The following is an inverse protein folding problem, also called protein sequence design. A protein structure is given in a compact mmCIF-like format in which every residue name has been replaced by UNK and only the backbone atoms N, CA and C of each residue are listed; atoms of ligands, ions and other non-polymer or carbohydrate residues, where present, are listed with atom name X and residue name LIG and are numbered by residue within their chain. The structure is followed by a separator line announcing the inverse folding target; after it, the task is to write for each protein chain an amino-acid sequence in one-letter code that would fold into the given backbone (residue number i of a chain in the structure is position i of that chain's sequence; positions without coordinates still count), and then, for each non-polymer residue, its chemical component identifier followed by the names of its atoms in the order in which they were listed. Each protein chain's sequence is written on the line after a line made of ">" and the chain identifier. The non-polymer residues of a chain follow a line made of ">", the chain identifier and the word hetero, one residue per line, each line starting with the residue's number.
data_IF_990014304067
#
_entry.id   IF_990014304067
#
_cell.length_a   1.000
_cell.length_b   1.000
_cell.length_c   1.000
_cell.angle_alpha   90.00
_cell.angle_beta   90.00
_cell.angle_gamma   90.00
#
_symmetry.space_group_name_H-M   'P 1'
#
loop_
_entity.id
_entity.type
_entity.pdbx_description
1 polymer ?
#
# COMPACT_ATOMS: atom_id res chain seq x y z
N UNK A 1 -9.40 21.26 -5.97
CA UNK A 1 -8.23 20.95 -6.45
C UNK A 1 -7.91 20.79 -4.45
N UNK A 2 -6.93 19.85 -4.45
CA UNK A 2 -6.59 19.05 -3.65
C UNK A 2 -4.64 18.97 -3.83
N UNK A 3 -4.05 18.77 -2.59
CA UNK A 3 -2.42 18.64 -2.72
C UNK A 3 -2.10 18.12 -1.62
N UNK A 4 -1.30 16.76 -1.99
CA UNK A 4 -0.49 16.28 -0.72
C UNK A 4 1.05 15.83 -1.36
N UNK A 5 1.72 16.25 -0.38
CA UNK A 5 3.54 15.68 -0.19
C UNK A 5 3.88 14.62 -0.56
N UNK A 6 4.11 14.06 -1.36
CA UNK A 6 5.10 13.17 -1.18
C UNK A 6 6.46 12.33 -0.97
N UNK A 7 6.81 11.95 -0.05
CA UNK A 7 8.58 12.00 0.37
C UNK A 7 8.72 10.64 0.64
N UNK A 8 10.38 10.20 0.02
CA UNK A 8 11.07 9.53 0.02
C UNK A 8 12.16 9.50 0.79
N UNK A 9 11.78 8.62 2.04
CA UNK A 9 12.95 8.74 3.20
C UNK A 9 13.11 9.90 3.89
N UNK A 10 12.06 10.88 3.84
CA UNK A 10 11.92 11.99 4.63
C UNK A 10 12.21 13.21 3.88
N UNK A 11 12.56 13.06 2.16
CA UNK A 11 13.25 13.61 1.52
C UNK A 11 11.44 13.89 0.68
N UNK A 12 11.53 15.44 0.72
CA UNK A 12 10.09 16.23 -0.06
C UNK A 12 10.78 15.20 -1.82
N UNK A 13 9.83 14.45 -2.26
CA UNK A 13 9.90 13.81 -3.45
C UNK A 13 9.51 14.56 -4.68
N UNK A 14 8.14 14.91 -3.86
CA UNK A 14 7.19 15.90 -4.99
C UNK A 14 5.64 15.87 -4.70
N UNK A 15 4.61 16.48 -5.21
CA UNK A 15 3.38 17.00 -4.87
C UNK A 15 2.63 15.96 -5.93
N UNK A 16 1.64 15.54 -5.03
CA UNK A 16 0.37 14.67 -5.59
C UNK A 16 -0.94 15.73 -5.98
N UNK A 17 -1.06 16.17 -6.99
CA UNK A 17 -2.42 16.74 -6.90
C UNK A 17 -3.65 16.83 -7.68
N UNK A 18 -4.65 16.59 -7.07
CA UNK A 18 -6.00 16.62 -7.70
C UNK A 18 -7.11 18.07 -8.16
N UNK A 19 -6.46 18.01 -9.44
CA UNK A 19 -7.15 19.36 -10.10
C UNK A 19 -8.34 19.54 -9.96
N UNK A 20 -8.93 18.37 -10.35
CA UNK A 20 -10.47 18.04 -10.60
C UNK A 20 -11.23 16.49 -10.40
N UNK A 21 -12.06 15.70 -10.35
CA UNK A 21 -12.60 14.27 -10.37
C UNK A 21 -12.14 13.67 -11.36
N UNK A 22 -11.13 14.16 -12.60
CA UNK A 22 -10.95 13.16 -13.37
C UNK A 22 -9.76 14.02 -13.93
N UNK A 23 -8.51 14.79 -13.05
CA UNK A 23 -7.42 14.88 -13.33
C UNK A 23 -6.54 15.14 -12.43
N UNK A 24 -5.12 14.03 -12.30
CA UNK A 24 -4.31 13.99 -11.12
C UNK A 24 -2.94 14.48 -11.86
N UNK A 25 -2.42 15.13 -11.26
CA UNK A 25 -0.93 15.40 -11.54
C UNK A 25 0.19 14.84 -10.19
N UNK A 26 1.21 14.04 -11.13
CA UNK A 26 2.27 14.33 -9.45
C UNK A 26 3.22 14.90 -11.12
N UNK A 27 3.81 15.77 -9.93
CA UNK A 27 5.39 16.62 -10.08
C UNK A 27 6.15 16.23 -9.17
N UNK A 28 7.43 16.24 -9.49
CA UNK A 28 8.72 16.19 -8.54
C UNK A 28 9.01 17.45 -8.34
N UNK A 29 9.52 16.91 -6.81
CA UNK A 29 10.48 18.49 -6.15
C UNK A 29 11.44 18.37 -7.46
N UNK A 30 11.63 19.72 -7.67
CA UNK A 30 13.50 20.25 -8.63
C UNK A 30 14.50 19.74 -7.70
N UNK A 31 14.70 19.73 -6.50
CA UNK A 31 16.07 19.54 -5.93
C UNK A 31 15.97 17.73 -5.42
N UNK A 32 14.69 17.48 -5.68
CA UNK A 32 14.70 15.62 -5.98
C UNK A 32 14.64 15.36 -7.04
N UNK A 33 14.32 15.81 -7.93
CA UNK A 33 14.69 15.46 -9.70
C UNK A 33 16.15 15.50 -10.37
N UNK A 34 16.86 16.60 -9.36
CA UNK A 34 18.22 17.27 -10.37
C UNK A 34 19.28 16.09 -9.59
N UNK A 35 18.54 15.37 -8.63
CA UNK A 35 19.96 14.84 -7.60
C UNK A 35 19.90 13.05 -8.29
N UNK A 36 20.70 13.03 -9.35
CA UNK A 36 20.44 11.48 -9.58
C UNK A 36 20.96 10.21 -8.74
N UNK A 37 21.03 10.93 -7.59
CA UNK A 37 21.59 9.66 -6.63
C UNK A 37 19.86 9.38 -5.47
N UNK A 38 19.36 10.58 -5.96
CA UNK A 38 17.60 9.78 -5.40
C UNK A 38 16.77 9.20 -6.32
N UNK A 39 16.07 7.93 -6.09
CA UNK A 39 15.58 7.16 -6.73
C UNK A 39 14.22 7.87 -7.14
N UNK A 40 13.93 7.30 -8.25
CA UNK A 40 11.98 7.75 -8.85
C UNK A 40 11.60 7.19 -7.76
N UNK A 41 10.12 7.70 -7.12
CA UNK A 41 8.90 7.06 -6.64
C UNK A 41 8.80 5.94 -7.28
N UNK A 42 8.27 5.35 -8.28
CA UNK A 42 7.72 4.45 -8.86
C UNK A 42 8.70 4.19 -10.20
N UNK A 43 8.51 2.87 -10.67
CA UNK A 43 9.01 2.34 -12.19
C UNK A 43 8.23 2.96 -12.87
N UNK A 44 6.90 3.34 -12.86
CA UNK A 44 5.45 3.91 -13.86
C UNK A 44 6.00 5.72 -13.92
N UNK A 45 6.69 5.74 -12.43
CA UNK A 45 7.11 7.57 -12.79
C UNK A 45 8.28 7.93 -12.15
N UNK A 46 8.76 7.83 -13.72
CA UNK A 46 10.18 7.56 -13.85
C UNK A 46 11.42 9.17 -13.76
N UNK A 47 12.22 9.39 -13.47
CA UNK A 47 12.63 10.39 -13.34
C UNK A 47 13.31 11.27 -14.95
N UNK A 48 12.01 11.06 -16.15
CA UNK A 48 12.68 11.30 -17.10
C UNK A 48 12.06 12.54 -17.51
N UNK A 49 10.62 12.83 -16.52
CA UNK A 49 10.56 14.07 -16.60
C UNK A 49 9.68 14.48 -15.27
N UNK A 50 9.18 15.80 -15.31
CA UNK A 50 9.16 16.39 -13.91
C UNK A 50 7.46 16.23 -13.88
N UNK A 51 6.38 15.92 -14.59
CA UNK A 51 5.29 15.97 -14.43
C UNK A 51 5.08 15.18 -15.18
N UNK A 52 4.08 14.04 -14.31
CA UNK A 52 3.02 13.45 -15.07
C UNK A 52 1.26 13.65 -14.59
N UNK A 53 0.47 13.50 -15.68
CA UNK A 53 -0.87 13.70 -15.90
C UNK A 53 -1.62 12.35 -15.78
N UNK A 54 -2.27 12.08 -15.42
CA UNK A 54 -3.72 11.18 -15.36
C UNK A 54 -4.96 11.61 -14.63
N UNK A 55 -6.18 11.42 -16.16
CA UNK A 55 -7.35 11.09 -15.34
C UNK A 55 -7.79 10.40 -14.31
N UNK A 56 -6.62 9.42 -13.87
CA UNK A 56 -7.01 8.79 -12.70
C UNK A 56 -5.95 8.66 -11.75
N UNK A 57 -6.64 8.57 -10.49
CA UNK A 57 -5.13 8.52 -9.31
C UNK A 57 -4.38 7.08 -9.73
N UNK A 58 -3.17 7.99 -9.78
CA UNK A 58 -1.82 6.82 -10.30
C UNK A 58 -1.95 5.66 -9.94
N UNK A 59 -1.76 4.64 -10.37
CA UNK A 59 -1.63 3.31 -9.78
C UNK A 59 -0.86 2.61 -8.41
N UNK A 60 0.36 3.50 -8.62
CA UNK A 60 1.29 3.18 -7.32
C UNK A 60 0.30 4.12 -6.11
N UNK A 61 -0.21 5.49 -6.59
CA UNK A 61 -0.76 5.90 -5.08
C UNK A 61 -1.96 5.34 -4.54
N UNK A 62 -2.70 4.50 -5.81
CA UNK A 62 -3.94 3.97 -5.22
C UNK A 62 -3.75 2.73 -4.90
N UNK A 63 -2.30 1.74 -5.16
CA UNK A 63 -2.20 0.65 -4.15
C UNK A 63 -1.30 1.00 -2.59
N UNK A 64 -1.44 2.87 -2.30
CA UNK A 64 -0.85 2.79 -0.92
C UNK A 64 -2.29 3.24 -0.05
N UNK A 65 -3.59 3.39 -0.86
CA UNK A 65 -4.71 3.76 0.26
C UNK A 65 -4.79 2.55 0.91
N UNK A 66 -5.95 2.76 1.96
CA UNK A 66 -5.86 1.58 2.78
C UNK A 66 -7.50 1.29 2.33
N UNK A 67 -7.82 -0.32 2.29
CA UNK A 67 -9.18 -0.66 1.92
C UNK A 67 -10.48 0.27 2.08
N UNK A 68 -10.76 0.67 2.93
CA UNK A 68 -11.91 1.60 3.06
C UNK A 68 -11.47 2.96 2.20
N UNK A 69 -10.57 3.44 2.01
CA UNK A 69 -10.44 4.31 1.47
C UNK A 69 -10.56 3.97 -0.18
N UNK A 70 -9.85 2.91 -0.36
CA UNK A 70 -9.82 2.47 -2.20
C UNK A 70 -11.08 2.48 -2.55
N UNK A 71 -12.00 2.07 -1.38
CA UNK A 71 -13.41 1.58 -1.69
C UNK A 71 -14.26 2.88 -2.02
N UNK A 72 -14.00 4.18 -1.59
CA UNK A 72 -14.35 5.22 -1.52
C UNK A 72 -13.58 5.98 -2.88
N UNK A 73 -12.50 5.62 -3.42
CA UNK A 73 -11.75 6.39 -4.98
C UNK A 73 -12.34 5.36 -5.57
N UNK A 74 -12.73 4.35 -5.65
CA UNK A 74 -13.77 3.53 -6.65
C UNK A 74 -14.82 3.94 -7.03
N UNK A 75 -15.59 4.09 -5.86
CA UNK A 75 -16.90 4.29 -6.37
C UNK A 75 -17.11 5.89 -6.37
N UNK A 76 -16.16 7.16 -6.32
CA UNK A 76 -16.10 8.39 -6.86
C UNK A 76 -15.44 8.09 -8.02
N UNK A 77 -13.99 7.21 -8.49
CA UNK A 77 -13.88 7.49 -10.50
C UNK A 77 -14.22 6.59 -10.96
N UNK A 78 -15.12 5.16 -10.16
CA UNK A 78 -15.89 5.00 -11.59
C UNK A 78 -17.49 4.99 -11.67
N UNK A 79 -17.79 5.71 -10.67
CA UNK A 79 -19.24 5.50 -10.56
C UNK A 79 -20.15 4.22 -10.50
N UNK A 80 -19.41 3.49 -10.12
CA UNK A 80 -20.10 1.59 -10.00
C UNK A 80 -20.75 1.54 -8.90
N UNK A 81 -21.76 1.26 -9.11
CA UNK A 81 -22.92 0.85 -7.77
C UNK A 81 -22.44 -0.11 -6.70
N UNK A 82 -22.58 -0.15 -5.73
CA UNK A 82 -21.97 -0.22 -4.49
C UNK A 82 -22.56 -1.93 -4.36
N UNK A 83 -23.26 -2.42 -5.35
CA UNK A 83 -23.45 -3.89 -5.47
C UNK A 83 -22.59 -4.39 -5.80
N UNK A 84 -21.40 -3.96 -6.98
CA UNK A 84 -20.12 -5.14 -7.41
C UNK A 84 -19.05 -5.44 -6.58
N UNK A 85 -19.39 -5.53 -5.43
CA UNK A 85 -18.22 -5.87 -3.95
C UNK A 85 -17.98 -7.58 -4.13
N UNK A 86 -17.58 -8.14 -5.74
CA UNK A 86 -17.21 -9.17 -5.65
C UNK A 86 -15.85 -9.19 -6.74
N UNK A 87 -14.85 -8.79 -6.44
CA UNK A 87 -13.38 -9.47 -7.04
C UNK A 87 -12.96 -9.60 -6.42
N UNK A 88 -12.23 -10.44 -6.28
CA UNK A 88 -10.89 -11.55 -5.23
C UNK A 88 -9.88 -10.85 -5.92
N UNK A 89 -9.18 -9.58 -5.41
CA UNK A 89 -7.75 -9.29 -5.43
C UNK A 89 -7.32 -9.41 -4.41
N UNK A 90 -6.13 -10.56 -4.35
CA UNK A 90 -5.08 -10.02 -3.77
C UNK A 90 -4.24 -9.28 -3.01
N UNK A 91 -5.33 -8.99 -1.58
CA UNK A 91 -5.10 -6.98 -0.96
C UNK A 91 -6.22 -6.74 -0.07
N UNK A 92 -7.27 -7.69 -0.19
CA UNK A 92 -8.03 -7.25 0.42
C UNK A 92 -8.49 -7.49 1.79
N UNK A 93 -7.45 -8.82 2.76
CA UNK A 93 -6.93 -8.99 3.64
C UNK A 93 -6.46 -6.94 4.45
N UNK A 94 -6.72 -7.05 5.46
CA UNK A 94 -6.23 -5.83 6.08
C UNK A 94 -4.75 -5.69 6.90
N UNK A 95 -3.91 -4.80 6.76
CA UNK A 95 -2.44 -5.09 7.25
C UNK A 95 -2.42 -4.01 7.87
N UNK A 96 -1.51 -3.94 8.94
CA UNK A 96 -1.29 -2.90 10.20
C UNK A 96 0.07 -2.86 10.17
N UNK A 97 0.85 -1.56 10.70
CA UNK A 97 2.38 -1.28 10.56
C UNK A 97 2.44 -1.82 11.90
N UNK A 98 3.97 -2.71 12.48
CA UNK A 98 4.13 -2.90 13.93
C UNK A 98 5.43 -3.06 13.92
N UNK A 99 6.07 -2.93 15.48
CA UNK A 99 7.21 -2.58 15.19
C UNK A 99 7.35 -3.71 16.96
N UNK A 100 8.56 -4.86 17.24
CA UNK A 100 8.78 -5.11 18.76
C UNK A 100 8.99 -3.86 19.27
N UNK A 101 8.75 -3.61 20.91
CA UNK A 101 9.25 -2.76 21.98
C UNK A 101 9.17 -3.64 22.74
N UNK A 102 10.20 -3.61 23.93
CA UNK A 102 10.07 -4.39 24.73
C UNK A 102 9.46 -5.81 24.62
N UNK A 103 10.07 -6.95 23.62
CA UNK A 103 9.47 -7.95 23.96
C UNK A 103 8.19 -8.00 23.08
N UNK A 104 7.16 -7.03 23.14
CA UNK A 104 5.94 -7.16 22.54
C UNK A 104 5.51 -6.56 21.01
N UNK A 105 4.75 -6.99 20.71
CA UNK A 105 4.03 -6.47 19.61
C UNK A 105 3.52 -4.91 19.40
N UNK A 106 3.73 -3.98 18.53
CA UNK A 106 3.06 -2.36 18.80
C UNK A 106 2.75 -2.12 17.60
N UNK A 107 1.47 -1.68 17.89
CA UNK A 107 1.49 -0.73 16.20
C UNK A 107 2.23 0.64 15.71
N UNK A 108 2.90 0.49 14.51
CA UNK A 108 3.87 1.39 14.35
C UNK A 108 3.07 2.67 14.64
N UNK A 109 4.00 3.52 15.73
CA UNK A 109 3.80 4.59 16.51
C UNK A 109 4.10 6.03 15.15
N UNK A 110 3.07 7.22 15.39
CA UNK A 110 3.54 8.50 14.69
C UNK A 110 5.01 8.50 14.41
N UNK A 111 5.60 9.33 13.04
CA UNK A 111 6.59 9.34 12.98
C UNK A 111 7.71 8.32 12.79
N UNK A 112 7.42 6.88 12.98
CA UNK A 112 8.31 5.61 13.27
C UNK A 112 7.86 5.34 12.01
N UNK A 113 8.84 4.22 11.75
CA UNK A 113 9.00 3.64 10.24
C UNK A 113 9.16 1.94 10.77
N UNK A 114 7.90 1.52 10.51
CA UNK A 114 7.19 -0.06 10.52
C UNK A 114 8.50 -1.54 10.14
N UNK A 115 8.42 -1.52 11.14
CA UNK A 115 9.29 -3.05 10.76
C UNK A 115 8.57 -4.47 10.14
N UNK A 116 7.51 -4.85 10.88
CA UNK A 116 6.86 -5.77 10.38
C UNK A 116 5.00 -5.13 10.13
N UNK A 117 4.57 -6.35 9.72
CA UNK A 117 2.80 -6.39 8.62
C UNK A 117 2.30 -7.16 9.80
N UNK A 118 0.95 -6.58 10.46
CA UNK A 118 0.41 -7.77 11.27
C UNK A 118 -0.62 -7.75 10.13
N UNK A 119 -1.34 -9.14 9.91
CA UNK A 119 -2.30 -9.31 9.27
C UNK A 119 -3.42 -10.09 9.81
N UNK A 120 -4.12 -9.33 10.60
CA UNK A 120 -5.13 -9.70 11.47
C UNK A 120 -6.23 -10.93 11.08
N UNK A 121 -7.00 -11.65 11.74
CA UNK A 121 -7.92 -12.14 11.37
C UNK A 121 -8.83 -11.51 10.69
N UNK A 122 -9.79 -11.59 9.37
CA UNK A 122 -10.72 -10.72 9.11
C UNK A 122 -11.88 -10.84 9.43
N UNK A 123 -12.68 -9.83 9.85
CA UNK A 123 -14.25 -9.59 10.57
C UNK A 123 -15.20 -9.92 9.41
N UNK A 124 -14.91 -10.93 8.19
CA UNK A 124 -16.04 -11.46 7.28
C UNK A 124 -16.94 -12.46 7.94
N UNK A 125 -17.86 -12.08 8.64
CA UNK A 125 -18.84 -12.54 9.33
C UNK A 125 -19.53 -13.72 8.02
N UNK A 126 -19.19 -13.72 6.90
CA UNK A 126 -19.44 -14.98 6.22
C UNK A 126 -18.39 -16.06 5.05
N UNK A 127 -17.30 -15.75 6.40
CA UNK A 127 -16.32 -16.83 5.80
C UNK A 127 -15.95 -17.87 7.14
N UNK A 128 -16.58 -18.93 6.98
CA UNK A 128 -16.59 -19.66 8.42
C UNK A 128 -15.23 -20.55 8.66
N UNK A 129 -14.20 -20.28 7.82
CA UNK A 129 -12.70 -20.68 8.36
C UNK A 129 -11.70 -19.30 8.55
N UNK A 130 -12.54 -18.03 8.51
CA UNK A 130 -11.15 -17.48 8.70
C UNK A 130 -10.13 -17.29 9.81
N UNK A 131 -10.52 -17.79 11.07
CA UNK A 131 -9.70 -17.75 11.99
C UNK A 131 -8.66 -19.33 11.36
N UNK A 132 -8.51 -19.83 10.59
CA UNK A 132 -7.37 -20.42 10.05
C UNK A 132 -6.52 -19.76 9.19
N UNK A 133 -7.06 -18.35 8.73
CA UNK A 133 -6.13 -17.97 7.58
C UNK A 133 -5.10 -17.41 7.74
N UNK A 134 -4.46 -16.96 9.58
CA UNK A 134 -3.44 -17.00 9.76
C UNK A 134 -2.37 -17.79 9.48
N UNK A 135 -2.99 -19.42 9.84
CA UNK A 135 -2.04 -20.18 10.20
C UNK A 135 -1.77 -20.95 8.75
N UNK A 136 -2.83 -20.86 7.62
CA UNK A 136 -2.76 -21.35 6.76
C UNK A 136 -1.54 -20.59 5.51
N UNK A 137 -1.44 -19.03 5.91
CA UNK A 137 -0.84 -18.51 5.41
C UNK A 137 0.81 -18.64 5.99
N UNK A 138 0.77 -18.62 6.99
CA UNK A 138 2.23 -19.51 8.33
C UNK A 138 2.73 -20.56 7.20
N UNK A 139 2.21 -21.56 7.10
CA UNK A 139 2.27 -22.65 7.01
C UNK A 139 2.19 -23.07 5.14
N UNK A 140 2.00 -21.78 4.39
CA UNK A 140 2.25 -21.74 3.21
C UNK A 140 3.54 -21.14 2.71
N UNK A 141 3.80 -20.06 3.79
CA UNK A 141 5.33 -19.54 3.65
C UNK A 141 6.46 -20.07 4.32
N UNK A 142 6.16 -21.08 5.10
CA UNK A 142 6.92 -22.25 5.50
C UNK A 142 7.39 -23.52 4.37
N UNK A 143 6.22 -24.02 4.00
CA UNK A 143 6.18 -25.50 2.61
C UNK A 143 7.08 -24.01 1.32
N UNK A 144 6.83 -22.98 1.13
CA UNK A 144 7.48 -22.24 0.14
C UNK A 144 8.92 -22.40 0.51
N UNK A 145 9.43 -21.94 1.75
CA UNK A 145 10.98 -21.89 1.89
C UNK A 145 11.62 -23.22 2.30
N UNK A 146 10.84 -24.11 2.63
CA UNK A 146 11.53 -25.18 3.37
C UNK A 146 11.78 -26.36 2.25
N UNK A 147 10.55 -26.69 1.32
CA UNK A 147 10.26 -27.55 0.17
C UNK A 147 10.66 -26.68 -0.79
N UNK A 148 10.62 -25.75 -1.26
CA UNK A 148 10.36 -25.08 -2.78
C UNK A 148 11.89 -23.88 -2.91
N UNK A 149 12.53 -24.12 -1.73
CA UNK A 149 13.89 -23.21 -1.54
C UNK A 149 13.43 -22.10 -1.80
N UNK A 150 12.03 -21.21 -2.08
CA UNK A 150 11.50 -19.93 -2.19
C UNK A 150 12.19 -19.10 -0.97
N UNK A 151 12.84 -17.47 -1.50
CA UNK A 151 13.36 -16.37 -0.12
C UNK A 151 11.57 -16.14 -0.27
N UNK A 152 11.28 -16.40 1.11
CA UNK A 152 10.09 -15.48 1.60
C UNK A 152 10.41 -15.13 2.96
N UNK A 153 9.54 -14.00 3.14
CA UNK A 153 10.00 -13.03 4.58
C UNK A 153 9.75 -13.59 5.96
N UNK A 154 10.85 -13.10 6.98
CA UNK A 154 9.95 -13.76 8.13
C UNK A 154 9.00 -14.16 8.92
N UNK A 155 8.25 -15.22 9.28
CA UNK A 155 7.09 -14.61 9.54
C UNK A 155 6.46 -15.83 10.52
N UNK A 156 5.82 -15.19 11.86
CA UNK A 156 5.57 -15.59 12.78
C UNK A 156 4.05 -15.88 13.56
N UNK A 157 3.32 -16.40 14.27
CA UNK A 157 2.04 -16.31 14.77
C UNK A 157 2.41 -16.14 16.13
N UNK A 158 1.82 -15.53 16.86
CA UNK A 158 1.38 -15.02 18.22
C UNK A 158 1.17 -15.71 19.10
#
# INVERSE_FOLDING_TARGET
>A
MRTANVYENKTLAGELIEENSSSYIFRYDEKYFTDKSLPAINLTLPKTKREYHSEFLFSFFFNLLSEGVNKQVQLHNFKIDENITKISISGVQEKLSAIIGKGKVILTPESTQGKYIIKPIPDYKRLQYCHFMPANEHLTMQIARQVYNIHTAENAIP
#
